data_IF_082090390894
#
_entry.id   IF_082090390894
#
_cell.length_a   1.000
_cell.length_b   1.000
_cell.length_c   1.000
_cell.angle_alpha   90.00
_cell.angle_beta   90.00
_cell.angle_gamma   90.00
#
_symmetry.space_group_name_H-M   'P 1'
#
loop_
_entity.id
_entity.type
_entity.pdbx_description
1 polymer ?
#
# COMPACT_ATOMS: atom_id res chain seq x y z
N UNK A 1 23.39 53.32 0.07
CA UNK A 1 22.50 52.10 -0.05
C UNK A 1 22.92 50.81 -0.55
N UNK A 2 24.29 50.49 0.59
CA UNK A 2 25.37 49.35 0.57
C UNK A 2 24.84 48.72 1.65
N UNK A 3 24.45 49.13 2.88
CA UNK A 3 23.52 48.18 4.66
C UNK A 3 22.71 47.65 4.00
N UNK A 4 21.82 47.87 3.25
CA UNK A 4 20.00 47.79 3.17
C UNK A 4 20.25 46.04 2.09
N UNK A 5 21.28 46.42 1.65
CA UNK A 5 21.49 45.06 0.36
C UNK A 5 22.35 44.30 0.83
N UNK A 6 23.35 44.55 2.11
CA UNK A 6 23.62 43.02 2.63
C UNK A 6 23.16 42.51 3.55
N UNK A 7 22.08 43.32 4.02
CA UNK A 7 20.55 42.93 4.88
C UNK A 7 19.51 42.14 4.13
N UNK A 8 19.70 42.14 2.94
CA UNK A 8 18.59 41.91 2.46
C UNK A 8 18.89 40.72 1.57
N UNK A 9 20.46 40.40 1.24
CA UNK A 9 21.19 38.70 0.77
C UNK A 9 21.40 37.89 2.68
N UNK A 10 21.52 38.80 3.28
CA UNK A 10 20.88 38.15 4.77
C UNK A 10 20.08 37.43 5.16
N UNK A 11 19.03 37.95 4.84
CA UNK A 11 17.92 37.48 5.30
C UNK A 11 17.37 35.99 3.90
N UNK A 12 17.48 36.55 2.42
CA UNK A 12 17.15 35.59 1.69
C UNK A 12 18.60 34.58 1.79
N UNK A 13 19.24 34.61 2.28
CA UNK A 13 20.09 32.98 2.62
C UNK A 13 19.32 32.67 3.92
N UNK A 14 18.88 33.07 5.00
CA UNK A 14 18.53 32.75 6.23
C UNK A 14 17.23 31.81 5.77
N UNK A 15 16.56 32.44 4.96
CA UNK A 15 15.08 31.74 4.12
C UNK A 15 15.27 30.31 3.20
N UNK A 16 16.75 30.43 2.16
CA UNK A 16 17.14 29.25 1.91
C UNK A 16 17.21 28.29 2.58
N UNK A 17 18.28 27.99 3.85
CA UNK A 17 18.71 27.65 5.27
C UNK A 17 17.94 26.82 5.79
N UNK A 18 16.26 27.54 6.01
CA UNK A 18 14.90 27.38 6.87
C UNK A 18 14.12 26.14 5.89
N UNK A 19 14.74 26.07 4.45
CA UNK A 19 13.57 25.41 3.49
C UNK A 19 14.30 24.04 3.46
N UNK A 20 15.71 24.05 3.41
CA UNK A 20 15.88 22.45 3.65
C UNK A 20 15.62 21.95 5.15
N UNK A 21 14.35 21.28 5.06
CA UNK A 21 13.59 20.47 5.89
C UNK A 21 14.64 19.26 5.77
N UNK A 22 15.79 19.06 6.28
CA UNK A 22 15.92 17.19 5.99
C UNK A 22 15.01 16.41 6.33
N UNK A 23 14.29 16.38 5.54
CA UNK A 23 13.28 15.17 5.48
C UNK A 23 13.55 14.23 6.12
N UNK A 24 12.99 13.85 7.25
CA UNK A 24 13.36 13.40 8.70
C UNK A 24 13.97 11.75 8.06
N UNK A 25 14.78 11.69 7.61
CA UNK A 25 15.36 10.32 6.93
C UNK A 25 14.98 8.99 8.31
N UNK A 26 13.50 8.49 8.23
CA UNK A 26 13.29 7.92 9.21
C UNK A 26 14.32 6.78 8.97
N UNK A 27 15.35 6.84 9.99
CA UNK A 27 16.40 5.71 10.86
C UNK A 27 15.80 4.75 11.82
N UNK A 28 14.57 4.45 11.23
CA UNK A 28 13.60 3.24 11.72
C UNK A 28 13.30 2.69 10.26
N UNK A 29 14.15 1.27 10.05
CA UNK A 29 13.88 0.04 9.42
C UNK A 29 12.16 -0.16 9.52
N UNK A 30 11.31 0.38 8.82
CA UNK A 30 10.40 0.42 9.04
C UNK A 30 10.27 -1.05 7.98
N UNK A 31 9.15 -1.77 8.39
CA UNK A 31 8.90 -3.13 8.04
C UNK A 31 8.28 -2.89 6.51
N UNK A 32 9.15 -3.67 5.57
CA UNK A 32 8.65 -3.58 4.21
C UNK A 32 6.97 -3.83 4.01
N UNK A 33 6.66 -3.21 2.97
CA UNK A 33 4.97 -3.03 2.62
C UNK A 33 4.85 -4.14 1.26
N UNK A 34 4.41 -5.27 1.31
CA UNK A 34 4.25 -5.89 0.43
C UNK A 34 2.47 -5.72 0.45
N UNK A 35 2.31 -5.13 -1.01
CA UNK A 35 0.93 -5.21 -1.50
C UNK A 35 0.69 -6.62 -2.53
N UNK A 36 -0.39 -7.22 -2.06
CA UNK A 36 -0.64 -8.51 -2.98
C UNK A 36 -2.24 -8.45 -3.22
N UNK A 37 -1.87 -8.65 -4.88
CA UNK A 37 -3.03 -8.49 -5.66
C UNK A 37 -3.86 -10.14 -6.18
N UNK A 38 -4.64 -9.41 -6.79
CA UNK A 38 -5.52 -10.67 -7.65
C UNK A 38 -6.77 -10.40 -7.93
N UNK A 39 -7.69 -11.30 -8.55
CA UNK A 39 -8.63 -11.25 -9.12
C UNK A 39 -10.24 -12.12 -8.95
N UNK A 40 -11.00 -11.78 -8.36
CA UNK A 40 -12.69 -12.88 -7.91
C UNK A 40 -13.29 -11.92 -8.02
N UNK A 41 -14.85 -12.69 -7.92
CA UNK A 41 -16.11 -12.03 -8.35
C UNK A 41 -16.62 -11.03 -9.37
N UNK A 42 -15.32 -10.67 -10.33
CA UNK A 42 -15.90 -9.88 -11.41
C UNK A 42 -14.82 -8.63 -11.28
N UNK A 43 -14.26 -8.11 -10.18
CA UNK A 43 -13.38 -7.46 -9.76
C UNK A 43 -11.65 -8.02 -9.61
N UNK A 44 -11.02 -6.98 -8.87
CA UNK A 44 -9.52 -6.92 -8.38
C UNK A 44 -9.93 -6.92 -7.09
N UNK A 45 -9.14 -7.61 -5.85
CA UNK A 45 -8.74 -7.21 -4.52
C UNK A 45 -7.39 -7.16 -4.17
N UNK A 46 -7.14 -6.47 -3.93
CA UNK A 46 -5.82 -5.74 -2.73
C UNK A 46 -5.85 -6.39 -1.43
N UNK A 47 -4.70 -6.35 -1.22
CA UNK A 47 -4.07 -6.61 0.23
C UNK A 47 -3.08 -6.10 0.95
N UNK A 48 -2.76 -4.91 1.55
CA UNK A 48 -1.40 -4.71 1.91
C UNK A 48 -1.02 -5.19 3.18
N UNK A 49 0.00 -5.92 3.24
CA UNK A 49 0.74 -6.60 4.50
C UNK A 49 2.03 -5.51 5.13
N UNK A 50 2.61 -5.59 5.88
CA UNK A 50 3.40 -5.34 6.72
C UNK A 50 4.73 -6.52 7.47
N UNK A 51 6.06 -6.50 6.90
CA UNK A 51 6.71 -7.77 7.80
C UNK A 51 6.87 -8.97 7.67
N UNK A 52 5.85 -9.35 6.25
CA UNK A 52 6.09 -10.50 5.86
C UNK A 52 7.25 -10.71 4.81
N UNK A 53 7.69 -12.31 5.06
CA UNK A 53 9.06 -12.82 4.01
C UNK A 53 8.09 -12.95 2.39
N UNK A 54 8.99 -12.72 1.62
CA UNK A 54 8.34 -13.33 0.40
C UNK A 54 7.98 -14.59 0.07
N UNK A 55 8.54 -15.38 0.33
CA UNK A 55 7.77 -16.71 0.58
C UNK A 55 6.33 -17.23 1.70
N UNK A 56 6.43 -16.42 2.33
CA UNK A 56 4.86 -16.22 3.49
C UNK A 56 3.88 -15.42 2.52
N UNK A 57 4.54 -14.36 1.66
CA UNK A 57 3.37 -13.44 0.75
C UNK A 57 2.81 -14.70 -0.38
N UNK A 58 3.75 -15.30 -1.20
CA UNK A 58 3.35 -16.27 -2.03
C UNK A 58 1.67 -17.29 -1.40
N UNK A 59 2.50 -17.88 -0.16
CA UNK A 59 1.85 -18.58 0.25
C UNK A 59 0.09 -17.76 0.68
N UNK A 60 0.19 -16.77 1.26
CA UNK A 60 -0.89 -15.78 1.87
C UNK A 60 -1.24 -15.51 0.61
N UNK A 61 -0.83 -15.46 -0.49
CA UNK A 61 -1.70 -15.04 -1.70
C UNK A 61 -2.26 -16.12 -2.15
N UNK A 62 -1.90 -17.14 -2.14
CA UNK A 62 -2.55 -18.48 -2.47
C UNK A 62 -4.11 -18.71 -1.48
N UNK A 63 -3.69 -18.70 -0.38
CA UNK A 63 -4.87 -18.76 1.08
C UNK A 63 -5.70 -17.74 0.42
N UNK A 64 -5.42 -16.37 -0.05
CA UNK A 64 -6.36 -15.34 0.19
C UNK A 64 -7.52 -15.81 -1.23
N UNK A 65 -6.88 -15.83 -2.26
CA UNK A 65 -7.47 -16.02 -3.39
C UNK A 65 -8.49 -17.55 -3.11
N UNK A 66 -7.91 -18.47 -2.59
CA UNK A 66 -8.27 -20.40 -2.05
C UNK A 66 -10.03 -19.63 -1.28
N UNK A 67 -9.43 -18.86 -0.17
CA UNK A 67 -11.03 -18.42 0.37
C UNK A 67 -11.73 -17.29 -0.49
N UNK A 68 -11.47 -16.65 -0.81
CA UNK A 68 -12.11 -15.12 -2.48
C UNK A 68 -13.24 -16.22 -3.51
N UNK A 69 -12.26 -17.35 -3.94
CA UNK A 69 -12.52 -18.10 -4.72
C UNK A 69 -13.86 -19.05 -4.20
N UNK A 70 -13.88 -19.68 -2.67
CA UNK A 70 -14.57 -20.38 -2.06
C UNK A 70 -15.97 -19.30 -2.05
N UNK A 71 -15.87 -18.01 -1.62
CA UNK A 71 -16.88 -17.06 -1.56
C UNK A 71 -17.44 -16.86 -2.48
N UNK A 72 -17.08 -17.06 -3.57
CA UNK A 72 -17.15 -16.61 -5.38
C UNK A 72 -18.16 -17.55 -5.29
N UNK A 73 -17.83 -18.96 -5.11
CA UNK A 73 -18.77 -20.03 -5.55
C UNK A 73 -20.17 -19.86 -3.82
N UNK A 74 -19.77 -19.59 -2.88
CA UNK A 74 -20.84 -19.69 -2.20
C UNK A 74 -21.99 -18.11 -2.50
N UNK A 75 -21.86 -17.17 -3.06
CA UNK A 75 -21.92 -15.86 -2.97
C UNK A 75 -22.78 -15.61 -4.58
N UNK A 76 -21.82 -16.06 -5.21
CA UNK A 76 -22.52 -15.83 -6.78
C UNK A 76 -23.57 -15.91 -7.73
N UNK A 77 -24.28 -15.28 -7.92
CA UNK A 77 -25.44 -15.64 -8.79
C UNK A 77 -25.23 -16.21 -10.02
N UNK A 78 -24.16 -15.53 -10.97
CA UNK A 78 -23.56 -16.35 -11.74
C UNK A 78 -23.27 -17.65 -12.05
N UNK A 79 -22.74 -18.16 -10.82
CA UNK A 79 -22.13 -19.56 -10.93
C UNK A 79 -23.60 -20.56 -10.10
N UNK A 80 -24.02 -21.81 -11.25
CA UNK A 80 -24.86 -21.99 -11.07
C UNK A 80 -24.56 -23.01 -9.36
N UNK A 81 -25.47 -22.93 -8.75
CA UNK A 81 -25.07 -23.43 -7.51
C UNK A 81 -25.81 -25.02 -7.36
N UNK A 82 -25.66 -26.21 -7.19
CA UNK A 82 -25.58 -27.71 -7.19
C UNK A 82 -26.86 -27.01 -5.68
N UNK A 83 -28.34 -27.14 -5.52
CA UNK A 83 -28.55 -27.55 -4.80
C UNK A 83 -28.55 -29.02 -4.02
N UNK A 84 -28.21 -28.39 -3.05
CA UNK A 84 -28.11 -30.21 -1.99
C UNK A 84 -29.32 -30.70 -2.13
N UNK A 85 -30.39 -30.09 -1.77
CA UNK A 85 -32.28 -30.36 -1.84
C UNK A 85 -32.40 -30.48 -3.35
N UNK A 86 -32.26 -30.82 -4.51
CA UNK A 86 -32.29 -31.23 -5.68
C UNK A 86 -32.39 -32.75 -6.04
N UNK A 87 -32.10 -33.50 -4.78
CA UNK A 87 -31.90 -34.79 -5.14
C UNK A 87 -32.80 -35.64 -4.25
#
# INVERSE_FOLDING_TARGET
>A
MKMTFCRAVLMATAFLFMGCDDASQTTTTSPDAQVLEGKTMGTFWRVSVVGIDAKRAVELRTKIQTQLDADDRLLSTYKKRLRADAL
#
